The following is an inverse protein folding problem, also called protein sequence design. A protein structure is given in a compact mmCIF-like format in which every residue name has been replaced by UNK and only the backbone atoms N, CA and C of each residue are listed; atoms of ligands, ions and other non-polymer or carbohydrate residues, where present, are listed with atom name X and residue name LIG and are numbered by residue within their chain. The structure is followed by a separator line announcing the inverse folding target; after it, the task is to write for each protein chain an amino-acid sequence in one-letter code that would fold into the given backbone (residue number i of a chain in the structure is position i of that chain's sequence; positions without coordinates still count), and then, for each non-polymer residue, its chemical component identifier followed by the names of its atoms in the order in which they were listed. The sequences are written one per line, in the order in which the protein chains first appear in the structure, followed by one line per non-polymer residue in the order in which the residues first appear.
data_IF_049620092322
#
_entry.id   IF_049620092322
#
_cell.length_a   1.000
_cell.length_b   1.000
_cell.length_c   1.000
_cell.angle_alpha   90.00
_cell.angle_beta   90.00
_cell.angle_gamma   90.00
#
_symmetry.space_group_name_H-M   'P 1'
#
loop_
_entity.id
_entity.type
_entity.pdbx_description
1 polymer ?
#
# COMPACT_ATOMS: atom_id res chain seq x y z
N UNK A 1 18.58 15.85 2.99
CA UNK A 1 17.11 15.41 2.72
C UNK A 1 17.68 14.14 2.88
N UNK A 2 16.41 13.67 4.19
CA UNK A 2 16.72 11.47 4.03
C UNK A 2 15.52 11.25 4.02
N UNK A 3 15.56 10.33 3.09
CA UNK A 3 14.33 9.41 2.52
C UNK A 3 13.85 8.50 3.15
N UNK A 4 12.32 8.91 4.03
CA UNK A 4 11.69 8.17 4.78
C UNK A 4 10.91 7.02 4.08
N UNK A 5 11.60 6.29 3.91
CA UNK A 5 11.23 4.90 3.32
C UNK A 5 10.87 3.60 4.69
N UNK A 6 10.25 2.69 4.07
CA UNK A 6 10.32 1.72 5.06
C UNK A 6 11.40 0.69 5.73
N UNK A 7 11.30 -0.65 6.69
CA UNK A 7 12.77 -1.22 6.60
C UNK A 7 12.47 -2.60 5.32
N UNK A 8 11.02 -2.47 5.20
CA UNK A 8 10.95 -3.71 4.42
C UNK A 8 9.42 -3.09 3.13
N UNK A 9 9.76 -3.68 2.05
CA UNK A 9 9.15 -3.19 0.94
C UNK A 9 7.72 -4.70 0.73
N UNK A 10 6.81 -4.24 0.70
CA UNK A 10 5.93 -5.38 0.10
C UNK A 10 5.06 -5.12 -1.26
N UNK A 11 5.04 -6.42 -1.87
CA UNK A 11 3.97 -6.25 -3.16
C UNK A 11 2.53 -6.30 -3.04
N UNK A 12 1.53 -6.07 -3.73
CA UNK A 12 -0.04 -5.97 -3.04
C UNK A 12 -0.52 -6.95 -2.92
N UNK A 13 0.50 -8.30 -3.63
CA UNK A 13 -0.08 -9.73 -3.17
C UNK A 13 0.45 -10.09 -2.06
N UNK A 14 1.74 -9.66 -1.51
CA UNK A 14 2.30 -10.11 0.03
C UNK A 14 1.36 -9.39 1.20
N UNK A 15 1.13 -8.31 0.72
CA UNK A 15 0.10 -7.67 1.85
C UNK A 15 -1.30 -7.77 1.70
N UNK A 16 -1.86 -8.53 0.72
CA UNK A 16 -3.43 -9.03 0.89
C UNK A 16 -3.17 -10.66 1.63
N UNK A 17 -1.55 -11.14 1.56
CA UNK A 17 -1.43 -12.45 2.20
C UNK A 17 -1.28 -12.42 3.42
N UNK A 18 -0.93 -10.90 4.14
CA UNK A 18 -1.18 -10.76 5.72
C UNK A 18 -2.16 -10.26 5.93
N UNK A 19 -3.35 -10.08 4.86
CA UNK A 19 -4.28 -9.20 5.40
C UNK A 19 -5.35 -10.62 5.75
N UNK A 20 -5.26 -11.86 4.89
CA UNK A 20 -6.18 -12.83 5.06
C UNK A 20 -5.88 -13.76 6.47
N UNK A 21 -4.37 -13.62 6.83
CA UNK A 21 -3.70 -14.66 8.02
C UNK A 21 -4.03 -14.05 8.97
N UNK A 22 -4.44 -12.34 8.55
CA UNK A 22 -4.56 -11.38 10.47
C UNK A 22 -6.06 -12.14 10.38
N UNK A 23 -6.92 -11.61 9.81
CA UNK A 23 -8.01 -11.21 9.58
C UNK A 23 -9.37 -12.39 9.37
N UNK A 24 -8.63 -13.93 8.83
CA UNK A 24 -9.23 -14.75 8.27
C UNK A 24 -10.24 -14.67 7.45
N UNK A 25 -10.24 -13.56 6.17
CA UNK A 25 -11.45 -13.10 5.79
C UNK A 25 -10.33 -13.82 3.93
N UNK A 26 -11.02 -14.11 3.07
CA UNK A 26 -10.86 -14.17 1.95
C UNK A 26 -10.32 -12.70 1.37
N UNK A 27 -9.28 -12.34 0.57
CA UNK A 27 -9.16 -10.67 0.18
C UNK A 27 -7.87 -10.97 -1.32
N UNK A 28 -8.66 -11.10 -2.37
CA UNK A 28 -7.82 -11.31 -3.61
C UNK A 28 -7.38 -10.31 -4.06
N UNK A 29 -6.55 -10.19 -4.68
CA UNK A 29 -5.54 -8.80 -5.87
C UNK A 29 -5.65 -9.12 -6.93
N UNK A 30 -6.76 -8.19 -7.61
CA UNK A 30 -7.35 -8.20 -9.00
C UNK A 30 -6.33 -7.69 -9.35
N UNK A 31 -5.15 -7.45 -10.35
CA UNK A 31 -3.99 -6.76 -11.19
C UNK A 31 -5.12 -5.88 -12.52
N UNK A 32 -5.70 -5.06 -12.47
CA UNK A 32 -6.31 -3.91 -13.67
C UNK A 32 -5.40 -3.29 -14.56
N UNK A 33 -5.87 -2.71 -15.70
CA UNK A 33 -5.06 -1.64 -16.17
C UNK A 33 -5.21 -0.31 -15.80
N UNK A 34 -4.44 0.87 -16.32
CA UNK A 34 -4.27 1.88 -16.04
C UNK A 34 -5.85 2.59 -16.60
N UNK A 35 -6.96 2.34 -17.60
CA UNK A 35 -7.72 2.92 -18.08
C UNK A 35 -8.94 1.97 -17.30
N UNK A 36 -8.59 0.91 -16.79
CA UNK A 36 -9.28 0.27 -15.13
C UNK A 36 -9.95 0.67 -14.59
N UNK A 37 -8.39 1.39 -13.76
CA UNK A 37 -8.10 2.06 -12.48
C UNK A 37 -9.39 3.61 -12.55
N UNK A 38 -8.93 4.46 -13.86
CA UNK A 38 -9.31 5.39 -13.92
C UNK A 38 -10.71 5.13 -13.97
N UNK A 39 -11.55 4.31 -14.45
CA UNK A 39 -13.03 3.82 -14.68
C UNK A 39 -13.33 3.95 -13.61
N UNK A 40 -12.72 3.13 -12.69
CA UNK A 40 -12.95 2.15 -11.47
C UNK A 40 -13.00 3.52 -10.36
N UNK A 41 -12.21 4.61 -10.30
CA UNK A 41 -11.45 5.77 -9.25
C UNK A 41 -13.10 7.03 -9.55
N UNK A 42 -13.35 6.62 -11.22
CA UNK A 42 -14.68 7.70 -11.51
C UNK A 42 -15.89 7.43 -10.96
N UNK A 43 -16.50 6.01 -11.06
CA UNK A 43 -17.40 5.23 -10.48
C UNK A 43 -17.52 5.43 -8.90
N UNK A 44 -16.69 5.51 -8.48
CA UNK A 44 -15.99 5.20 -7.22
C UNK A 44 -16.24 6.60 -6.04
N UNK A 45 -16.44 7.70 -7.16
CA UNK A 45 -16.90 9.10 -6.53
C UNK A 45 -15.48 10.03 -6.31
N UNK A 46 -14.26 9.70 -7.33
CA UNK A 46 -13.11 10.43 -6.76
C UNK A 46 -13.22 11.63 -7.89
N UNK A 47 -13.20 12.65 -7.22
CA UNK A 47 -12.74 13.64 -7.85
C UNK A 47 -11.74 13.71 -9.23
N UNK A 48 -12.37 14.30 -10.34
CA UNK A 48 -11.80 13.92 -11.91
C UNK A 48 -10.42 14.52 -11.88
N UNK A 49 -10.25 15.58 -11.10
CA UNK A 49 -8.66 16.08 -10.71
C UNK A 49 -7.88 15.14 -9.83
N UNK A 50 -8.28 13.99 -9.03
CA UNK A 50 -7.59 13.19 -8.63
C UNK A 50 -7.08 12.17 -9.50
N UNK A 51 -8.10 11.34 -10.37
CA UNK A 51 -7.80 10.16 -11.06
C UNK A 51 -6.74 10.30 -11.75
N UNK A 52 -6.05 10.89 -12.68
CA UNK A 52 -4.90 10.91 -13.52
C UNK A 52 -3.47 11.04 -12.32
N UNK A 53 -3.46 11.68 -11.05
CA UNK A 53 -2.68 11.37 -10.24
C UNK A 53 -2.67 10.58 -9.23
N UNK A 54 -3.56 9.66 -9.00
CA UNK A 54 -3.28 8.55 -8.62
C UNK A 54 -3.40 7.13 -9.40
N UNK A 55 -3.59 7.00 -10.87
CA UNK A 55 -3.20 6.52 -11.89
C UNK A 55 -1.84 6.21 -12.24
N UNK A 56 -1.20 7.52 -12.08
CA UNK A 56 0.20 7.75 -12.06
C UNK A 56 1.11 7.37 -11.24
N UNK A 57 0.23 7.38 -10.16
CA UNK A 57 1.03 6.49 -8.35
C UNK A 57 0.88 5.08 -8.46
N UNK A 58 0.02 4.54 -9.29
CA UNK A 58 -0.24 3.34 -9.01
C UNK A 58 0.88 2.83 -10.27
N UNK A 59 1.10 3.09 -11.27
CA UNK A 59 2.03 3.09 -12.29
C UNK A 59 3.42 3.15 -11.72
N UNK A 60 3.57 3.87 -11.03
CA UNK A 60 5.04 4.18 -10.60
C UNK A 60 4.91 3.71 -9.39
N UNK A 61 4.26 2.85 -8.49
CA UNK A 61 4.36 1.58 -7.53
C UNK A 61 5.00 0.63 -8.46
N UNK A 62 4.00 0.22 -9.85
CA UNK A 62 4.07 -1.24 -10.37
C UNK A 62 5.38 -1.35 -11.30
N UNK A 63 6.33 0.25 -11.14
CA UNK A 63 7.68 0.40 -11.90
C UNK A 63 8.96 0.00 -10.54
N UNK A 64 8.36 -0.11 -9.71
CA UNK A 64 9.23 0.03 -8.43
C UNK A 64 9.39 1.84 -7.72
N UNK A 65 9.76 2.67 -8.63
CA UNK A 65 9.81 4.04 -8.70
C UNK A 65 9.93 4.28 -7.01
N UNK A 66 8.77 4.06 -6.45
CA UNK A 66 8.13 3.75 -5.23
C UNK A 66 9.28 3.44 -3.89
N UNK A 67 9.83 2.59 -4.21
CA UNK A 67 10.14 0.68 -3.41
C UNK A 67 11.27 1.66 -2.09
N UNK A 68 11.27 2.59 -1.70
CA UNK A 68 12.02 2.97 -0.92
C UNK A 68 12.34 2.70 0.17
N UNK A 69 13.32 1.77 0.47
CA UNK A 69 13.52 0.99 1.73
C UNK A 69 15.13 0.92 2.14
N UNK A 70 15.36 2.09 2.37
CA UNK A 70 16.70 2.72 2.68
C UNK A 70 16.78 2.52 4.32
N UNK A 71 16.03 2.21 5.39
CA UNK A 71 16.47 2.19 6.91
C UNK A 71 16.89 3.73 7.34
N UNK A 72 16.54 4.88 6.46
CA UNK A 72 17.12 6.36 6.70
C UNK A 72 15.96 6.54 8.37
N UNK A 73 14.86 6.11 8.06
CA UNK A 73 13.62 5.89 9.16
C UNK A 73 13.83 5.98 10.45
N UNK A 74 14.36 4.58 10.42
CA UNK A 74 14.39 3.74 11.44
C UNK A 74 15.87 4.62 12.36
N UNK A 75 17.05 4.93 11.23
CA UNK A 75 18.14 5.06 11.96
C UNK A 75 17.93 6.62 12.71
N UNK A 76 17.02 7.71 11.72
CA UNK A 76 16.27 8.57 12.55
C UNK A 76 15.47 8.87 13.47
N UNK A 77 14.48 7.82 13.76
CA UNK A 77 13.85 7.68 15.19
C UNK A 77 14.76 7.05 16.34
N UNK A 78 15.56 6.46 15.95
CA UNK A 78 16.29 5.89 16.95
C UNK A 78 15.85 4.40 17.22
N UNK A 79 14.59 4.21 16.88
CA UNK A 79 13.97 3.29 17.40
C UNK A 79 13.31 2.24 15.84
N UNK A 80 13.23 0.79 16.22
CA UNK A 80 12.96 0.11 15.13
C UNK A 80 11.04 0.46 14.64
N UNK A 81 10.72 0.80 13.54
CA UNK A 81 9.78 0.66 12.76
C UNK A 81 8.96 -0.19 13.07
N UNK A 82 7.37 0.52 13.20
CA UNK A 82 5.97 -1.11 13.09
C UNK A 82 6.44 -1.47 11.85
N UNK A 83 6.05 -2.75 12.05
CA UNK A 83 6.22 -3.65 11.06
C UNK A 83 4.58 -3.82 10.43
N UNK A 84 4.27 -3.92 8.64
CA UNK A 84 3.01 -3.68 8.22
C UNK A 84 2.51 -5.03 9.06
N UNK A 85 2.77 -5.92 9.62
CA UNK A 85 1.99 -7.31 10.49
C UNK A 85 1.33 -6.47 11.73
N UNK A 86 2.62 -5.91 12.25
CA UNK A 86 1.94 -5.19 13.72
C UNK A 86 0.70 -4.44 13.48
N UNK A 87 0.85 -3.51 12.61
CA UNK A 87 -0.06 -2.60 12.29
C UNK A 87 -1.54 -3.35 11.64
N UNK A 88 -1.43 -4.46 11.04
CA UNK A 88 -2.94 -4.81 10.77
C UNK A 88 -3.34 -5.78 11.74
N UNK A 89 -2.42 -6.32 12.78
CA UNK A 89 -3.09 -7.35 13.71
C UNK A 89 -3.53 -5.70 14.72
N UNK A 90 -3.14 -4.73 14.93
CA UNK A 90 -3.59 -3.57 15.56
C UNK A 90 -4.72 -3.12 15.43
N UNK A 91 -5.19 -3.07 13.91
CA UNK A 91 -6.38 -2.71 13.12
C UNK A 91 -7.04 -3.64 12.58
N UNK A 92 -7.22 -5.07 13.26
CA UNK A 92 -7.96 -6.40 12.73
C UNK A 92 -9.79 -5.89 12.97
N UNK A 93 -10.03 -5.22 13.63
CA UNK A 93 -11.22 -4.91 13.74
C UNK A 93 -11.70 -3.96 12.25
N UNK A 94 -11.16 -2.85 12.22
CA UNK A 94 -11.73 -2.27 10.56
C UNK A 94 -11.16 -3.20 9.38
N UNK A 95 -10.52 -4.56 9.80
CA UNK A 95 -9.86 -5.53 8.43
C UNK A 95 -11.12 -6.90 8.34
N UNK A 96 -11.83 -6.50 9.80
CA UNK A 96 -12.94 -7.96 9.89
C UNK A 96 -14.41 -7.23 9.47
N UNK A 97 -14.54 -5.80 9.03
CA UNK A 97 -15.29 -5.07 8.58
C UNK A 97 -16.32 -5.74 7.52
#
# INVERSE_FOLDING_TARGET
TYPLGAETGYTKAEMAALVREISGRPLEVINITDEQLESGLTAAGVPANFVPLIVSVDAAVRAGDLAINTGEAAKLSATPLISLRAFFEANKAALAA
#
